data_IF_114246281951
#
_entry.id   IF_114246281951
#
_cell.length_a   1.000
_cell.length_b   1.000
_cell.length_c   1.000
_cell.angle_alpha   90.00
_cell.angle_beta   90.00
_cell.angle_gamma   90.00
#
_symmetry.space_group_name_H-M   'P 1'
#
loop_
_entity.id
_entity.type
_entity.pdbx_description
1 polymer ?
#
# COMPACT_ATOMS: atom_id res chain seq x y z
N UNK A 1 9.89 4.57 -2.20
CA UNK A 1 8.70 4.27 -3.04
C UNK A 1 8.56 2.90 -3.59
N UNK A 2 8.83 2.01 -2.66
CA UNK A 2 8.37 0.24 -3.44
C UNK A 2 7.74 0.25 -4.30
N UNK A 3 6.28 0.13 -4.02
CA UNK A 3 5.58 -0.05 -4.95
C UNK A 3 4.99 0.84 -5.79
N UNK A 4 4.88 1.82 -5.68
CA UNK A 4 4.98 3.43 -6.90
C UNK A 4 5.29 3.02 -7.69
N UNK A 5 6.77 2.60 -7.86
CA UNK A 5 8.01 2.55 -9.26
C UNK A 5 8.19 1.12 -9.13
N UNK A 6 8.77 -0.15 -8.12
CA UNK A 6 8.88 -1.04 -8.44
C UNK A 6 8.20 -2.42 -8.44
N UNK A 7 6.97 -2.16 -8.74
CA UNK A 7 5.65 -2.28 -8.91
C UNK A 7 5.34 -3.88 -7.77
N UNK A 8 5.74 -3.36 -6.48
CA UNK A 8 5.31 -4.51 -5.41
C UNK A 8 3.98 -4.57 -4.96
N UNK A 9 3.39 -6.04 -4.80
CA UNK A 9 1.62 -6.55 -4.77
C UNK A 9 1.54 -6.74 -3.44
N UNK A 10 2.37 -6.16 -2.78
CA UNK A 10 1.84 -6.51 -0.91
C UNK A 10 1.55 -5.19 -0.15
N UNK A 11 0.99 -3.98 -0.72
CA UNK A 11 0.38 -3.15 -0.39
C UNK A 11 -0.69 -2.30 -2.11
N UNK A 12 -1.82 -1.69 -1.81
CA UNK A 12 -2.77 -0.94 -2.73
C UNK A 12 -1.87 0.54 -3.26
N UNK A 13 -0.94 0.79 -2.71
CA UNK A 13 -0.17 1.76 -2.79
C UNK A 13 -0.24 2.24 -4.29
N UNK A 14 -0.03 1.29 -5.35
CA UNK A 14 0.83 1.61 -6.09
C UNK A 14 -1.43 1.14 -7.29
N UNK A 15 -1.75 0.21 -7.33
CA UNK A 15 -3.58 0.30 -7.66
C UNK A 15 -4.08 1.92 -6.89
N UNK A 16 -3.75 2.36 -6.05
CA UNK A 16 -4.32 3.08 -6.11
C UNK A 16 -4.51 4.55 -6.34
N UNK A 17 -3.11 4.77 -6.89
CA UNK A 17 -2.11 5.74 -7.45
C UNK A 17 -2.48 5.50 -9.62
N UNK A 18 -2.68 4.48 -9.60
CA UNK A 18 -3.33 3.97 -11.08
C UNK A 18 -4.91 4.55 -11.06
N UNK A 19 -5.20 3.69 -10.23
CA UNK A 19 -7.05 3.91 -9.88
C UNK A 19 -7.42 5.54 -10.13
N UNK A 20 -6.58 6.71 -9.38
CA UNK A 20 -6.71 7.58 -9.51
C UNK A 20 -6.34 8.94 -10.56
N UNK A 21 -5.48 8.22 -11.29
CA UNK A 21 -4.84 8.71 -12.46
C UNK A 21 -5.89 8.58 -13.32
N UNK A 22 -6.45 7.49 -13.22
CA UNK A 22 -7.44 6.76 -14.48
C UNK A 22 -9.01 7.72 -14.17
N UNK A 23 -9.37 7.83 -13.08
CA UNK A 23 -10.28 8.27 -12.24
C UNK A 23 -10.00 10.18 -12.83
N UNK A 24 -8.97 10.70 -12.54
CA UNK A 24 -8.69 12.32 -13.11
C UNK A 24 -9.08 12.15 -14.89
N UNK A 25 -8.42 11.46 -15.57
CA UNK A 25 -8.62 11.10 -17.14
C UNK A 25 -10.01 11.73 -17.40
N UNK A 26 -10.92 10.27 -16.72
CA UNK A 26 -12.23 9.75 -16.79
C UNK A 26 -12.92 11.71 -16.51
N UNK A 27 -12.52 12.21 -15.92
CA UNK A 27 -12.91 13.79 -15.20
C UNK A 27 -12.57 14.78 -15.69
N UNK A 28 -11.33 14.79 -16.70
CA UNK A 28 -11.02 15.98 -17.98
C UNK A 28 -11.83 15.30 -18.95
N UNK A 29 -11.95 14.24 -19.75
CA UNK A 29 -12.81 13.83 -20.69
C UNK A 29 -14.58 14.67 -20.55
N UNK A 30 -15.11 14.61 -19.35
CA UNK A 30 -15.99 14.80 -19.11
C UNK A 30 -16.21 16.27 -19.15
N UNK A 31 -14.88 16.98 -19.16
CA UNK A 31 -15.53 18.37 -18.94
C UNK A 31 -14.52 19.43 -17.68
N UNK A 32 -14.17 18.22 -16.62
CA UNK A 32 -14.04 18.40 -15.29
C UNK A 32 -12.33 18.55 -15.28
N UNK A 33 -12.01 18.86 -14.16
CA UNK A 33 -10.37 18.69 -13.58
C UNK A 33 -10.14 17.71 -12.63
N UNK A 34 -9.33 17.12 -12.83
CA UNK A 34 -8.87 15.76 -11.92
C UNK A 34 -7.55 16.51 -11.62
N UNK A 35 -7.58 16.32 -10.02
CA UNK A 35 -5.71 17.02 -8.90
C UNK A 35 -5.66 15.19 -8.22
N UNK A 36 -4.31 14.96 -8.66
CA UNK A 36 -3.71 13.92 -7.81
C UNK A 36 -2.40 14.96 -6.82
N UNK A 37 -2.82 14.43 -5.64
CA UNK A 37 -1.90 15.00 -4.90
C UNK A 37 -0.60 14.20 -4.15
N UNK A 38 0.38 14.09 -4.41
CA UNK A 38 1.46 13.01 -4.26
C UNK A 38 2.50 13.39 -2.89
N UNK A 39 2.11 13.35 -1.52
CA UNK A 39 2.86 13.09 -0.38
C UNK A 39 3.84 12.41 -0.74
N UNK A 40 5.42 13.16 -0.22
CA UNK A 40 6.33 12.47 0.37
C UNK A 40 6.52 12.26 1.39
N UNK A 41 5.43 10.98 1.67
CA UNK A 41 5.49 10.48 3.22
C UNK A 41 5.51 9.15 3.25
N UNK A 42 6.52 8.69 3.12
CA UNK A 42 6.62 7.08 2.42
C UNK A 42 6.80 6.44 3.71
N UNK A 43 6.36 5.55 3.78
CA UNK A 43 5.89 4.40 5.01
C UNK A 43 5.35 5.07 6.30
N UNK A 44 3.78 5.61 5.91
CA UNK A 44 3.02 6.29 6.92
C UNK A 44 3.92 7.49 7.94
N UNK A 45 4.78 7.66 7.04
CA UNK A 45 6.15 8.94 7.50
C UNK A 45 6.68 8.22 8.44
N UNK A 46 7.20 6.70 8.23
CA UNK A 46 8.31 6.28 9.05
C UNK A 46 9.45 5.73 8.02
N UNK A 47 9.50 6.27 6.71
CA UNK A 47 10.66 6.29 6.03
C UNK A 47 10.92 4.76 5.66
N UNK A 48 11.39 4.59 4.30
CA UNK A 48 11.59 3.59 3.48
C UNK A 48 12.17 2.13 4.19
N UNK A 49 13.35 2.41 5.16
CA UNK A 49 14.20 1.73 5.70
C UNK A 49 12.87 0.65 6.42
N UNK A 50 12.46 1.50 7.56
CA UNK A 50 11.09 0.91 8.48
C UNK A 50 10.41 -0.05 7.47
N UNK A 51 9.99 0.51 6.65
CA UNK A 51 8.76 -0.12 5.51
C UNK A 51 9.57 -1.44 5.02
N UNK A 52 10.38 -1.59 4.89
CA UNK A 52 11.17 -2.98 4.80
C UNK A 52 11.28 -3.69 5.33
N UNK A 53 11.50 -3.50 7.14
CA UNK A 53 11.57 -3.93 8.08
C UNK A 53 10.39 -4.36 8.50
N UNK A 54 8.79 -4.23 8.32
CA UNK A 54 7.65 -3.93 8.76
C UNK A 54 7.71 -5.44 7.60
N UNK A 55 7.63 -4.88 5.93
CA UNK A 55 7.52 -5.97 5.34
C UNK A 55 7.90 -7.19 5.50
N UNK A 56 9.52 -7.03 5.83
CA UNK A 56 9.93 -8.62 6.69
C UNK A 56 9.80 -9.44 7.44
N UNK A 57 9.72 -8.81 8.43
CA UNK A 57 8.66 -8.66 10.09
C UNK A 57 7.32 -9.70 9.30
N UNK A 58 6.44 -9.01 8.81
CA UNK A 58 5.09 -9.58 8.22
C UNK A 58 5.12 -10.62 7.36
N UNK A 59 6.43 -11.12 6.72
CA UNK A 59 6.26 -12.61 5.83
C UNK A 59 6.68 -13.24 7.00
N UNK A 60 7.69 -13.36 7.15
CA UNK A 60 8.42 -13.86 8.40
C UNK A 60 8.18 -14.27 10.19
N UNK A 61 6.75 -13.79 10.14
CA UNK A 61 5.88 -13.93 11.75
C UNK A 61 5.81 -15.19 11.18
N UNK A 62 5.53 -15.84 12.72
CA UNK A 62 4.89 -16.97 13.10
C UNK A 62 3.30 -17.46 12.15
N UNK A 63 3.52 -18.24 11.39
CA UNK A 63 1.75 -18.58 10.53
C UNK A 63 1.65 -17.11 9.22
N UNK A 64 2.91 -16.85 9.02
CA UNK A 64 3.16 -15.70 7.79
C UNK A 64 2.14 -14.28 7.53
N UNK A 65 2.01 -13.68 6.57
CA UNK A 65 1.32 -12.36 6.52
C UNK A 65 0.09 -12.48 6.88
N UNK A 66 -0.85 -12.34 8.07
CA UNK A 66 -1.95 -12.05 8.46
C UNK A 66 -2.27 -10.66 8.82
N UNK A 67 -3.75 -10.71 8.07
CA UNK A 67 -4.24 -9.57 8.06
C UNK A 67 -4.44 -9.00 9.85
N UNK A 68 -5.14 -10.17 10.50
CA UNK A 68 -4.70 -9.71 12.46
C UNK A 68 -3.41 -9.07 12.70
N UNK A 69 -2.64 -9.48 11.82
CA UNK A 69 -1.35 -8.82 12.68
C UNK A 69 -0.62 -7.73 11.96
N UNK A 70 -1.33 -7.09 10.98
CA UNK A 70 -0.85 -6.43 10.07
C UNK A 70 -0.37 -4.59 11.00
N UNK A 71 -1.31 -4.50 11.42
CA UNK A 71 -0.95 -2.98 11.87
C UNK A 71 0.43 -3.16 13.40
N UNK A 72 0.15 -4.57 14.23
CA UNK A 72 0.91 -4.97 15.23
C UNK A 72 2.70 -5.23 15.01
N UNK A 73 2.58 -5.65 13.40
CA UNK A 73 3.75 -5.88 12.71
C UNK A 73 4.99 -4.11 12.41
N UNK A 74 3.89 -3.23 12.42
CA UNK A 74 4.34 -1.78 12.24
C UNK A 74 4.53 -1.73 13.57
N UNK A 75 4.02 -1.44 15.10
CA UNK A 75 4.39 -1.44 16.36
C UNK A 75 5.49 -1.81 16.85
N UNK A 76 5.49 -3.43 16.56
CA UNK A 76 6.48 -4.12 17.12
C UNK A 76 7.90 -3.86 16.45
N UNK A 77 8.00 -2.89 14.99
CA UNK A 77 9.22 -1.85 14.32
C UNK A 77 9.52 -1.38 14.76
N UNK A 78 8.94 -0.53 15.32
CA UNK A 78 8.45 1.17 15.02
C UNK A 78 8.20 1.95 16.10
N UNK A 79 7.20 0.96 17.28
CA UNK A 79 6.72 1.58 18.22
C UNK A 79 5.56 2.45 18.10
N UNK A 80 5.23 2.65 16.95
CA UNK A 80 4.25 3.47 16.41
C UNK A 80 3.77 2.69 15.28
N UNK A 81 1.92 3.09 15.01
CA UNK A 81 1.37 2.33 13.77
C UNK A 81 1.60 3.60 12.63
N UNK A 82 1.10 4.69 12.43
CA UNK A 82 1.79 5.94 11.93
C UNK A 82 2.12 7.42 12.55
N UNK A 83 2.82 7.90 11.89
CA UNK A 83 3.23 9.05 12.12
C UNK A 83 3.19 10.63 11.33
N UNK A 84 2.13 9.96 9.89
CA UNK A 84 1.60 11.11 9.29
C UNK A 84 1.19 12.13 9.99
N UNK A 85 1.53 13.33 9.92
CA UNK A 85 0.31 14.53 10.11
C UNK A 85 -0.43 15.27 8.44
N UNK A 86 -1.62 14.35 9.04
CA UNK A 86 -2.49 14.47 8.16
C UNK A 86 -3.19 15.79 8.02
N UNK A 87 -3.27 16.43 9.30
CA UNK A 87 -4.02 18.17 9.36
C UNK A 87 -3.18 19.21 8.06
N UNK A 88 -2.38 18.69 7.71
CA UNK A 88 -1.70 19.32 6.82
C UNK A 88 -1.92 18.81 4.84
N UNK A 89 -2.81 18.03 5.01
CA UNK A 89 -2.97 17.45 3.24
C UNK A 89 -3.29 18.34 2.73
N UNK A 90 -4.80 19.73 3.32
CA UNK A 90 -5.63 20.10 2.72
C UNK A 90 -4.94 21.47 2.02
N UNK A 91 -3.55 21.79 2.46
CA UNK A 91 -3.11 22.62 2.20
C UNK A 91 -3.18 22.93 0.74
N UNK A 92 -2.63 21.78 -0.10
CA UNK A 92 -2.54 21.71 -1.53
C UNK A 92 -3.96 22.05 -2.35
N UNK A 93 -4.76 21.58 -1.77
CA UNK A 93 -6.14 21.81 -2.33
C UNK A 93 -6.63 23.32 -1.78
N UNK A 94 -6.18 23.77 -0.85
CA UNK A 94 -6.59 25.10 -0.65
C UNK A 94 -6.08 25.88 -1.63
N UNK A 95 -4.79 26.00 -1.74
CA UNK A 95 -4.25 26.86 -2.02
C UNK A 95 -4.25 26.68 -3.81
N UNK A 96 -4.56 25.67 -4.32
CA UNK A 96 -5.38 25.31 -5.70
C UNK A 96 -7.07 26.50 -5.50
N UNK A 97 -7.29 26.72 -4.26
CA UNK A 97 -9.15 27.23 -4.51
C UNK A 97 -9.89 26.35 -4.67
N UNK A 98 -9.72 24.43 -4.13
CA UNK A 98 -10.73 23.38 -4.04
C UNK A 98 -11.49 24.02 -2.87
N UNK A 99 -12.81 24.15 -3.00
CA UNK A 99 -13.70 24.07 -2.18
C UNK A 99 -14.74 22.87 -1.96
N UNK A 100 -14.85 22.24 -3.44
CA UNK A 100 -15.63 21.13 -3.31
C UNK A 100 -14.93 19.95 -3.90
N UNK A 101 -15.19 18.75 -3.69
CA UNK A 101 -14.46 17.54 -4.50
C UNK A 101 -15.28 16.31 -4.83
N UNK A 102 -16.37 16.47 -5.86
CA UNK A 102 -17.33 15.61 -5.90
C UNK A 102 -16.88 13.82 -6.25
N UNK A 103 -15.69 13.55 -6.49
CA UNK A 103 -15.65 12.20 -6.38
C UNK A 103 -14.19 11.95 -5.73
N UNK A 104 -14.00 11.66 -4.68
CA UNK A 104 -13.02 11.32 -3.50
C UNK A 104 -12.03 9.84 -3.79
N UNK A 105 -11.01 9.83 -4.12
CA UNK A 105 -10.33 8.79 -4.66
C UNK A 105 -9.80 8.09 -3.24
N UNK A 106 -10.51 7.85 -2.45
CA UNK A 106 -10.04 7.29 -1.10
C UNK A 106 -10.77 6.68 -0.40
N UNK A 107 -10.05 5.60 0.80
CA UNK A 107 -10.98 4.84 1.94
C UNK A 107 -10.40 4.99 3.16
N UNK A 108 -9.46 6.53 3.07
CA UNK A 108 -8.90 7.15 3.97
C UNK A 108 -9.87 7.68 4.83
N UNK A 109 -10.15 7.43 6.34
CA UNK A 109 -10.72 8.67 7.11
C UNK A 109 -10.06 9.36 7.63
N UNK A 110 -8.61 9.98 7.86
CA UNK A 110 -7.85 10.47 8.38
C UNK A 110 -8.19 11.45 7.36
N UNK A 111 -7.70 10.99 6.08
CA UNK A 111 -7.65 12.25 4.70
C UNK A 111 -8.92 12.68 4.34
N UNK A 112 -9.76 11.81 4.67
CA UNK A 112 -11.20 12.78 4.48
C UNK A 112 -11.53 13.56 5.33
N UNK A 113 -11.60 13.31 6.73
CA UNK A 113 -11.76 14.36 7.75
C UNK A 113 -10.70 15.87 8.08
N UNK A 114 -9.41 15.50 7.45
CA UNK A 114 -8.34 16.94 7.59
C UNK A 114 -9.39 17.56 6.44
N UNK A 115 -9.55 17.19 5.50
CA UNK A 115 -9.75 17.58 4.65
C UNK A 115 -11.11 18.38 4.48
N UNK A 116 -12.29 17.99 4.91
CA UNK A 116 -13.66 18.45 5.31
C UNK A 116 -13.29 18.98 6.62
N UNK A 117 -12.67 19.03 7.51
CA UNK A 117 -12.34 20.22 8.40
C UNK A 117 -11.87 21.18 8.06
N UNK A 118 -11.29 21.25 6.89
CA UNK A 118 -11.39 22.64 6.16
C UNK A 118 -11.70 23.72 5.25
N UNK A 119 -13.40 23.38 5.14
CA UNK A 119 -14.17 23.58 4.52
C UNK A 119 -14.42 23.05 3.23
N UNK A 120 -13.75 22.38 2.82
CA UNK A 120 -14.05 21.56 1.82
C UNK A 120 -14.93 20.59 1.62
N UNK A 121 -16.17 20.34 0.78
CA UNK A 121 -16.82 19.82 0.38
C UNK A 121 -16.36 18.50 -0.22
N UNK A 122 -16.86 17.31 0.15
CA UNK A 122 -16.73 15.78 -0.67
C UNK A 122 -17.88 15.35 -0.67
N UNK A 123 -18.37 15.23 -1.92
CA UNK A 123 -19.57 14.59 -2.50
C UNK A 123 -19.84 13.03 -1.82
N UNK A 124 -18.79 12.32 -2.73
CA UNK A 124 -18.94 10.49 -3.10
C UNK A 124 -16.92 10.77 -2.47
N UNK A 125 -16.95 9.42 -1.86
CA UNK A 125 -16.06 8.92 -1.51
C UNK A 125 -15.93 7.19 -2.50
N UNK A 126 -14.69 7.35 -3.05
CA UNK A 126 -14.64 6.19 -4.36
C UNK A 126 -13.63 4.96 -3.43
N UNK A 127 -13.99 4.10 -3.71
CA UNK A 127 -13.53 3.15 -3.12
C UNK A 127 -12.76 2.30 -4.28
N UNK A 128 -11.47 1.82 -4.00
CA UNK A 128 -10.40 0.99 -4.93
C UNK A 128 -11.43 -0.14 -5.64
N UNK A 129 -11.38 -0.56 -6.72
CA UNK A 129 -11.82 -1.28 -7.49
C UNK A 129 -11.22 -2.55 -6.57
N UNK A 130 -11.83 -4.07 -6.53
CA UNK A 130 -11.37 -5.04 -6.11
C UNK A 130 -10.71 -6.00 -7.25
N UNK A 131 -10.96 -5.68 -8.25
CA UNK A 131 -9.96 -6.18 -9.58
C UNK A 131 -8.49 -5.63 -9.43
N UNK A 132 -8.62 -4.48 -9.06
CA UNK A 132 -7.80 -3.66 -8.75
C UNK A 132 -6.60 -4.07 -8.14
N UNK A 133 -6.92 -4.90 -7.00
CA UNK A 133 -6.18 -5.53 -5.24
C UNK A 133 -5.68 -6.44 -5.91
N UNK A 134 -3.84 -6.50 -5.61
CA UNK A 134 -3.66 -7.42 -5.42
C UNK A 134 -3.43 -8.53 -4.54
N UNK A 135 -3.76 -10.22 -5.03
CA UNK A 135 -3.85 -11.26 -4.09
C UNK A 135 -3.05 -10.71 -2.48
N UNK A 136 -2.03 -10.88 -2.50
CA UNK A 136 -1.06 -10.25 -1.13
C UNK A 136 -1.59 -9.06 -1.14
N UNK A 137 -2.25 -7.84 -1.55
CA UNK A 137 -2.30 -6.82 -0.47
C UNK A 137 -3.71 -6.45 -0.16
N UNK A 138 -4.46 -8.27 -0.10
CA UNK A 138 -5.83 -8.40 0.12
C UNK A 138 -5.54 -8.37 2.25
N UNK A 139 -4.51 -8.88 2.48
CA UNK A 139 -4.16 -8.77 3.43
C UNK A 139 -3.98 -7.07 4.16
N UNK A 140 -3.48 -6.26 3.81
CA UNK A 140 -3.61 -4.83 3.77
C UNK A 140 -5.62 -4.22 4.04
N UNK A 141 -5.82 -4.65 2.76
CA UNK A 141 -7.04 -4.39 2.31
C UNK A 141 -7.80 -5.01 4.07
N UNK A 142 -8.25 -6.06 3.78
CA UNK A 142 -9.05 -7.16 5.43
C UNK A 142 -8.20 -6.37 6.24
N UNK A 143 -7.19 -5.95 7.15
CA UNK A 143 -6.51 -5.12 8.16
C UNK A 143 -7.42 -4.05 8.33
N UNK A 144 -7.49 -3.24 7.22
CA UNK A 144 -7.71 -1.51 7.44
C UNK A 144 -9.15 -1.39 7.49
N UNK A 145 -10.20 -2.35 6.58
CA UNK A 145 -11.29 -2.23 6.32
C UNK A 145 -11.76 -2.76 7.72
N UNK A 146 -11.33 -4.13 8.49
CA UNK A 146 -11.35 -4.43 10.23
C UNK A 146 -10.89 -3.02 11.10
N UNK A 147 -10.30 -2.62 10.31
CA UNK A 147 -10.09 -1.25 12.05
C UNK A 147 -10.67 -0.03 11.19
N UNK A 148 -11.88 -0.36 10.50
CA UNK A 148 -13.12 0.97 10.17
C UNK A 148 -12.88 1.75 8.78
N UNK A 149 -11.57 1.92 8.29
CA UNK A 149 -11.38 2.37 7.43
C UNK A 149 -12.84 2.35 6.15
N UNK A 150 -13.32 3.44 5.49
CA UNK A 150 -14.77 3.52 4.30
C UNK A 150 -14.26 2.36 3.81
N UNK A 151 -15.08 1.51 3.86
CA UNK A 151 -15.00 0.45 2.88
C UNK A 151 -15.71 -0.05 1.67
N UNK A 152 -16.80 0.86 1.52
CA UNK A 152 -18.61 0.91 0.87
C UNK A 152 -18.86 -0.40 0.99
N UNK A 153 -19.46 -0.77 -0.39
CA UNK A 153 -20.13 -1.67 -0.87
C UNK A 153 -19.03 -2.85 -1.06
N UNK A 154 -18.24 -2.35 -1.49
CA UNK A 154 -17.34 -3.46 -2.67
C UNK A 154 -16.39 -4.42 -1.36
N UNK A 155 -15.99 -4.03 -0.11
CA UNK A 155 -15.72 -4.66 0.83
C UNK A 155 -16.13 -5.22 1.88
N UNK A 156 -17.80 -4.97 1.97
CA UNK A 156 -18.56 -5.28 3.19
C UNK A 156 -18.13 -6.68 4.03
N UNK A 157 -17.98 -7.66 2.95
CA UNK A 157 -17.43 -8.93 3.77
C UNK A 157 -16.06 -9.01 4.16
N UNK A 158 -14.99 -7.66 4.45
CA UNK A 158 -13.78 -7.79 5.08
C UNK A 158 -14.28 -7.03 6.24
N UNK A 159 -15.17 -6.95 6.46
CA UNK A 159 -15.49 -6.22 7.85
C UNK A 159 -15.53 -7.46 9.35
N UNK A 160 -15.59 -9.09 8.48
CA UNK A 160 -15.91 -9.92 9.37
C UNK A 160 -14.68 -10.55 10.52
N UNK A 161 -14.89 -10.67 11.49
CA UNK A 161 -14.01 -11.37 12.40
C UNK A 161 -13.39 -12.38 11.45
N UNK A 162 -14.47 -13.44 11.31
CA UNK A 162 -13.88 -14.54 10.56
C UNK A 162 -12.50 -14.38 9.68
N UNK A 163 -13.31 -13.70 8.67
CA UNK A 163 -12.14 -13.25 7.91
C UNK A 163 -10.84 -13.11 7.88
N UNK A 164 -10.59 -12.01 8.95
CA UNK A 164 -9.22 -11.54 9.75
C UNK A 164 -8.01 -12.36 9.47
N UNK A 165 -8.44 -14.26 10.46
CA UNK A 165 -7.35 -14.95 10.05
C UNK A 165 -6.95 -15.46 9.33
N UNK A 166 -8.06 -15.53 8.48
CA UNK A 166 -8.16 -16.69 7.15
C UNK A 166 -7.41 -15.88 5.97
N UNK A 167 -7.49 -14.55 6.03
CA UNK A 167 -6.16 -13.77 4.75
C UNK A 167 -5.37 -13.73 5.19
N UNK A 168 -4.14 -14.92 4.53
CA UNK A 168 -3.03 -14.24 4.41
C UNK A 168 -2.21 -14.38 3.05
N UNK A 169 -1.17 -13.45 3.34
CA UNK A 169 -0.36 -13.42 2.18
C UNK A 169 0.55 -14.60 1.55
N UNK A 170 1.23 -14.32 0.72
CA UNK A 170 2.13 -15.42 0.55
C UNK A 170 3.13 -16.33 1.33
N UNK A 171 2.89 -17.55 1.06
CA UNK A 171 3.57 -18.09 1.84
C UNK A 171 5.57 -18.03 1.71
N UNK A 172 5.90 -18.02 2.52
CA UNK A 172 7.96 -17.62 3.08
C UNK A 172 8.13 -18.67 2.63
N UNK A 173 8.31 -19.41 1.26
CA UNK A 173 9.62 -20.05 1.58
C UNK A 173 11.01 -19.58 1.55
N UNK A 174 11.84 -20.27 2.78
CA UNK A 174 13.20 -20.23 3.24
C UNK A 174 14.15 -20.49 1.70
N UNK A 175 13.18 -20.84 0.59
CA UNK A 175 13.79 -21.42 -0.43
C UNK A 175 13.72 -21.11 -1.99
N UNK A 176 14.08 -19.74 -1.77
CA UNK A 176 14.26 -19.35 -3.07
C UNK A 176 15.49 -18.08 -3.51
N UNK A 177 16.30 -19.01 -4.03
CA UNK A 177 17.14 -19.28 -4.82
C UNK A 177 18.95 -17.77 -4.68
N UNK A 178 19.08 -18.55 -3.48
CA UNK A 178 21.16 -18.75 -3.35
C UNK A 178 22.01 -19.48 -3.75
N UNK A 179 21.27 -20.46 -3.79
CA UNK A 179 21.77 -22.27 -3.62
C UNK A 179 22.07 -22.68 -5.10
N UNK A 180 20.90 -22.51 -5.92
CA UNK A 180 20.88 -22.82 -7.50
C UNK A 180 21.71 -21.92 -8.16
N UNK A 181 22.18 -20.46 -7.87
CA UNK A 181 23.23 -19.47 -8.53
C UNK A 181 24.04 -19.86 -8.12
N UNK A 182 24.80 -20.44 -6.44
CA UNK A 182 26.23 -21.32 -6.38
C UNK A 182 26.13 -22.79 -7.09
N UNK A 183 25.44 -23.61 -7.18
CA UNK A 183 25.86 -24.44 -8.29
C UNK A 183 25.55 -24.88 -9.38
N UNK A 184 25.23 -23.70 -10.16
CA UNK A 184 25.41 -23.36 -11.73
C UNK A 184 26.64 -22.52 -12.02
N UNK A 185 27.21 -22.04 -10.94
CA UNK A 185 28.53 -21.64 -11.01
C UNK A 185 29.16 -22.31 -11.28
N UNK A 186 29.36 -23.72 -11.42
CA UNK A 186 30.65 -24.50 -11.78
C UNK A 186 32.12 -23.50 -12.32
N UNK A 187 33.05 -23.93 -11.08
CA UNK A 187 34.39 -23.21 -11.08
C UNK A 187 35.03 -23.83 -12.68
N UNK A 188 35.26 -22.83 -13.15
CA UNK A 188 36.25 -23.20 -14.11
C UNK A 188 37.43 -23.02 -13.33
N UNK A 189 38.12 -24.19 -12.82
CA UNK A 189 39.69 -24.00 -12.19
C UNK A 189 40.61 -24.53 -13.64
N UNK A 190 40.62 -23.45 -14.75
CA UNK A 190 41.38 -23.35 -15.63
C UNK A 190 42.92 -24.13 -15.36
N UNK A 191 43.19 -25.06 -15.27
CA UNK A 191 44.91 -25.72 -15.43
C UNK A 191 45.48 -25.27 -15.85
N UNK A 192 46.35 -24.39 -16.08
CA UNK A 192 47.99 -23.51 -16.57
C UNK A 192 48.44 -25.35 -16.76
N UNK A 193 48.40 -26.04 -17.99
CA UNK A 193 49.45 -26.61 -18.29
C UNK A 193 50.26 -25.75 -18.66
N UNK A 194 51.50 -25.83 -17.93
CA UNK A 194 52.72 -25.56 -18.68
C UNK A 194 53.50 -26.28 -19.99
N UNK A 195 53.64 -25.29 -20.82
CA UNK A 195 54.65 -25.79 -21.93
C UNK A 195 55.48 -24.55 -22.19
N UNK A 196 57.05 -25.36 -22.36
CA UNK A 196 57.72 -24.76 -22.67
C UNK A 196 58.53 -23.57 -23.52
#
# INVERSE_FOLDING_TARGET
NGSDVFGSDICTCRPYLTHAIEECIKCAQRGGTGIVVYFRKEGRALGEVTKYLVYNMRKRQEGGDKASEYFNCTKEVAGVTDTRFQVLMPDVLRWLGVTKIDRFISMSDMKHDAIVATGIKIVERVEIPPEMVPKDAQVEITAKVYAGYHAGKSYEAATDVDALDQVKGREYSSATQYEKSVTEGGGHTGTAQGEQ
#
